data_IF_827389354498
#
_entry.id   IF_827389354498
#
_cell.length_a   1.000
_cell.length_b   1.000
_cell.length_c   1.000
_cell.angle_alpha   90.00
_cell.angle_beta   90.00
_cell.angle_gamma   90.00
#
_symmetry.space_group_name_H-M   'P 1'
#
loop_
_entity.id
_entity.type
_entity.pdbx_description
1 polymer ?
#
# COMPACT_ATOMS: atom_id res chain seq x y z
N UNK A 1 1.50 16.61 12.94
CA UNK A 1 0.88 16.25 11.51
C UNK A 1 0.98 15.01 12.07
N UNK A 2 0.20 13.93 11.62
CA UNK A 2 0.45 11.99 11.76
C UNK A 2 0.16 11.44 10.44
N UNK A 3 0.58 10.35 9.55
CA UNK A 3 -0.10 9.61 8.88
C UNK A 3 -0.55 7.87 9.55
N UNK A 4 -1.47 7.69 9.38
CA UNK A 4 -2.31 6.07 10.41
C UNK A 4 -2.33 5.59 9.27
N UNK A 5 -1.66 4.30 9.20
CA UNK A 5 -2.32 3.40 7.95
C UNK A 5 -2.94 2.31 9.28
N UNK A 6 -3.83 1.63 8.96
CA UNK A 6 -4.52 0.64 9.86
C UNK A 6 -5.00 -0.41 8.65
N UNK A 7 -4.21 -1.73 8.59
CA UNK A 7 -4.28 -2.90 8.62
C UNK A 7 -5.51 -4.06 8.98
N UNK A 8 -6.50 -4.51 8.55
CA UNK A 8 -7.62 -5.74 9.00
C UNK A 8 -7.81 -7.13 8.27
N UNK A 9 -8.53 -7.90 9.00
CA UNK A 9 -9.11 -8.77 8.35
C UNK A 9 -10.11 -8.44 7.35
N UNK A 10 -11.06 -9.38 6.98
CA UNK A 10 -12.28 -9.92 5.87
C UNK A 10 -12.91 -9.16 7.24
N UNK A 11 -14.20 -8.17 7.01
CA UNK A 11 -15.57 -8.13 6.92
C UNK A 11 -14.99 -8.07 9.05
N UNK A 12 -14.18 -7.17 9.64
CA UNK A 12 -14.01 -7.01 10.77
C UNK A 12 -14.68 -5.18 10.74
N UNK A 13 -13.79 -4.76 12.09
CA UNK A 13 -14.25 -2.96 12.08
C UNK A 13 -13.68 -2.11 11.52
N UNK A 14 -12.32 -2.43 10.95
CA UNK A 14 -11.15 -1.81 10.85
C UNK A 14 -11.78 -0.38 9.95
N UNK A 15 -12.56 -0.27 9.10
CA UNK A 15 -13.39 0.54 8.42
C UNK A 15 -13.91 1.87 9.36
N UNK A 16 -14.68 0.92 10.34
CA UNK A 16 -15.40 2.06 11.17
C UNK A 16 -14.50 2.61 11.90
N UNK A 17 -13.82 1.76 12.49
CA UNK A 17 -12.60 2.73 13.80
C UNK A 17 -12.15 3.30 12.72
N UNK A 18 -11.33 3.34 11.31
CA UNK A 18 -10.78 4.23 10.60
C UNK A 18 -11.39 5.57 10.29
N UNK A 19 -12.60 5.08 9.75
CA UNK A 19 -13.81 6.53 9.92
C UNK A 19 -13.99 7.50 11.05
N UNK A 20 -14.39 6.70 11.76
CA UNK A 20 -14.31 7.53 13.39
C UNK A 20 -13.46 8.23 14.26
N UNK A 21 -11.78 7.49 13.69
CA UNK A 21 -10.35 8.40 14.35
C UNK A 21 -10.46 9.33 13.33
N UNK A 22 -10.37 9.66 11.62
CA UNK A 22 -10.71 10.51 11.08
C UNK A 22 -11.45 11.78 11.34
N UNK A 23 -12.53 11.22 11.62
CA UNK A 23 -13.40 12.30 12.38
C UNK A 23 -12.93 12.92 13.03
N UNK A 24 -12.54 11.98 14.52
CA UNK A 24 -12.22 12.58 15.83
C UNK A 24 -10.83 13.22 15.78
N UNK A 25 -10.07 12.77 14.60
CA UNK A 25 -8.66 13.67 14.39
C UNK A 25 -9.03 14.97 13.57
N UNK A 26 -9.92 15.42 12.97
CA UNK A 26 -10.03 16.16 11.21
C UNK A 26 -9.08 15.80 10.50
N UNK A 27 -9.00 14.18 10.00
CA UNK A 27 -8.15 13.66 8.88
C UNK A 27 -9.02 13.33 7.80
N UNK A 28 -7.87 13.19 6.75
CA UNK A 28 -8.83 12.54 5.93
C UNK A 28 -8.58 10.82 5.59
N UNK A 29 -9.81 10.79 5.59
CA UNK A 29 -10.12 9.23 5.64
C UNK A 29 -9.75 8.58 3.88
N UNK A 30 -9.13 7.46 4.18
CA UNK A 30 -8.22 6.99 2.92
C UNK A 30 -8.32 5.53 2.60
N UNK A 31 -9.50 5.04 1.78
CA UNK A 31 -9.32 3.71 1.48
C UNK A 31 -9.36 3.47 -0.25
N UNK A 32 -10.24 3.29 -0.66
CA UNK A 32 -10.90 3.21 -2.21
C UNK A 32 -10.43 3.77 -3.36
N UNK A 33 -10.22 5.38 -2.70
CA UNK A 33 -9.97 6.28 -3.64
C UNK A 33 -8.62 6.35 -4.18
N UNK A 34 -7.43 5.68 -3.40
CA UNK A 34 -6.48 5.08 -4.18
C UNK A 34 -6.40 4.23 -5.16
N UNK A 35 -7.39 3.05 -5.56
CA UNK A 35 -7.27 2.35 -6.49
C UNK A 35 -8.49 3.75 -7.97
N UNK A 36 -9.03 4.51 -7.83
CA UNK A 36 -10.03 5.60 -8.43
C UNK A 36 -8.92 6.25 -8.70
N UNK A 37 -7.82 6.80 -8.56
CA UNK A 37 -6.80 7.87 -8.34
C UNK A 37 -5.72 7.21 -9.63
N UNK A 38 -5.62 5.59 -9.18
CA UNK A 38 -4.46 4.87 -10.03
C UNK A 38 -5.30 4.53 -11.48
N UNK A 39 -6.57 4.42 -11.31
CA UNK A 39 -7.19 4.14 -12.43
C UNK A 39 -7.29 5.46 -13.21
N UNK A 40 -7.60 6.26 -13.19
CA UNK A 40 -7.30 7.43 -13.88
C UNK A 40 -6.30 8.05 -14.24
N UNK A 41 -4.87 8.01 -13.05
CA UNK A 41 -3.83 8.20 -13.65
C UNK A 41 -2.83 7.59 -14.64
N UNK A 42 -3.44 6.14 -14.35
CA UNK A 42 -2.59 4.99 -15.34
C UNK A 42 -3.59 4.69 -16.63
N UNK A 43 -4.80 5.45 -16.61
CA UNK A 43 -6.12 4.74 -17.54
C UNK A 43 -5.85 3.20 -17.71
N UNK A 44 -5.83 3.03 -16.58
CA UNK A 44 -6.47 1.34 -16.55
C UNK A 44 -7.99 0.95 -15.64
N UNK A 45 -8.76 -0.11 -16.29
CA UNK A 45 -9.89 -0.30 -15.31
C UNK A 45 -9.84 -0.36 -13.99
N UNK A 46 -10.24 -0.29 -13.34
CA UNK A 46 -10.33 0.07 -11.42
C UNK A 46 -10.59 -1.59 -11.13
N UNK A 47 -11.80 -2.36 -12.10
CA UNK A 47 -11.40 -3.80 -12.06
C UNK A 47 -10.25 -4.55 -12.04
N UNK A 48 -9.59 -4.29 -12.67
CA UNK A 48 -7.96 -5.17 -13.42
C UNK A 48 -7.31 -4.49 -11.58
N UNK A 49 -7.41 -3.29 -11.50
CA UNK A 49 -6.54 -2.99 -9.74
C UNK A 49 -7.27 -3.73 -8.90
N UNK A 50 -8.43 -4.00 -8.67
CA UNK A 50 -8.82 -4.39 -7.82
C UNK A 50 -8.58 -6.37 -7.38
N UNK A 51 -8.52 -6.61 -8.68
CA UNK A 51 -8.67 -7.93 -9.02
C UNK A 51 -6.65 -8.97 -8.94
N UNK A 52 -6.20 -7.59 -8.97
CA UNK A 52 -4.46 -7.32 -8.69
C UNK A 52 -4.45 -7.69 -7.42
N UNK A 53 -5.65 -6.94 -6.54
CA UNK A 53 -5.39 -7.34 -4.96
C UNK A 53 -5.75 -8.21 -4.70
N UNK A 54 -6.89 -8.72 -5.25
CA UNK A 54 -7.66 -9.89 -4.53
C UNK A 54 -7.04 -11.21 -4.99
N UNK A 55 -6.19 -11.59 -6.08
CA UNK A 55 -5.73 -12.57 -6.71
C UNK A 55 -4.37 -13.01 -6.26
N UNK A 56 -3.70 -13.51 -5.17
CA UNK A 56 -2.64 -13.98 -5.34
C UNK A 56 -1.79 -14.27 -6.70
N UNK A 57 -1.17 -13.57 -7.44
CA UNK A 57 0.14 -14.41 -8.03
C UNK A 57 -0.38 -16.08 -8.44
N UNK A 58 -0.80 -16.89 -9.33
CA UNK A 58 -0.49 -18.51 -9.19
C UNK A 58 1.56 -18.51 -9.89
N UNK A 59 1.69 -19.70 -9.17
CA UNK A 59 3.00 -19.78 -9.41
C UNK A 59 3.96 -19.76 -10.58
N UNK A 60 2.62 -20.15 -11.64
CA UNK A 60 3.21 -19.37 -13.06
C UNK A 60 2.81 -18.13 -13.69
N UNK A 61 2.23 -17.31 -13.00
CA UNK A 61 1.94 -15.98 -12.74
C UNK A 61 3.25 -15.39 -12.73
N UNK A 62 4.65 -16.12 -11.82
CA UNK A 62 5.55 -15.47 -11.49
C UNK A 62 6.76 -14.98 -12.73
N UNK A 63 6.63 -15.69 -13.68
CA UNK A 63 6.97 -15.40 -14.92
C UNK A 63 6.84 -14.40 -15.87
N UNK A 64 5.25 -13.78 -15.69
CA UNK A 64 4.74 -12.53 -16.01
C UNK A 64 4.63 -11.40 -15.39
N UNK A 65 5.00 -10.33 -15.93
CA UNK A 65 5.10 -9.10 -15.74
C UNK A 65 3.22 -8.80 -15.58
N UNK A 66 2.79 -9.13 -15.36
CA UNK A 66 1.65 -8.54 -16.08
C UNK A 66 0.82 -8.23 -14.54
N UNK A 67 1.00 -8.47 -13.59
CA UNK A 67 0.48 -7.98 -11.99
C UNK A 67 1.18 -6.60 -10.92
N UNK A 68 2.37 -7.09 -11.71
CA UNK A 68 3.37 -6.16 -11.04
C UNK A 68 3.53 -4.69 -11.59
N UNK A 69 2.74 -4.33 -12.81
CA UNK A 69 2.36 -2.95 -12.79
C UNK A 69 0.96 -3.02 -11.85
N UNK A 70 0.10 -3.49 -11.58
CA UNK A 70 -1.06 -3.07 -11.10
C UNK A 70 -0.38 -2.50 -9.29
N UNK A 71 0.49 -3.32 -9.21
CA UNK A 71 1.03 -3.13 -8.14
C UNK A 71 1.77 -1.78 -8.04
N UNK A 72 2.52 -1.48 -9.24
CA UNK A 72 3.24 -0.26 -8.86
C UNK A 72 2.45 0.51 -9.24
N UNK A 73 0.96 1.12 -10.07
CA UNK A 73 0.14 2.07 -9.98
C UNK A 73 -0.56 2.14 -8.43
N UNK A 74 -0.90 0.95 -8.13
CA UNK A 74 -1.33 0.89 -6.69
C UNK A 74 -0.06 2.14 -5.39
N UNK A 75 0.53 1.56 -5.82
CA UNK A 75 1.57 2.30 -4.97
C UNK A 75 2.11 4.04 -4.85
N UNK A 76 1.96 4.07 -6.17
CA UNK A 76 2.15 5.48 -6.66
C UNK A 76 0.99 6.39 -6.21
N UNK A 77 -0.06 5.78 -6.17
CA UNK A 77 -1.31 6.67 -6.27
C UNK A 77 -1.68 6.34 -4.61
N UNK A 78 -1.21 5.69 -3.83
CA UNK A 78 -0.97 5.24 -2.44
C UNK A 78 0.09 6.63 -1.65
N UNK A 79 0.83 6.63 -2.39
CA UNK A 79 1.97 7.30 -1.63
C UNK A 79 1.61 8.92 -2.21
N UNK A 80 0.77 9.35 -2.82
CA UNK A 80 0.27 10.56 -3.76
C UNK A 80 -0.77 11.02 -2.54
N UNK A 81 -1.56 9.86 -1.78
CA UNK A 81 -2.96 10.10 -1.64
C UNK A 81 -2.28 10.28 -0.01
N UNK A 82 -0.90 9.88 0.43
CA UNK A 82 -0.76 10.00 2.15
C UNK A 82 0.42 11.46 2.05
N UNK A 83 0.43 11.78 1.37
CA UNK A 83 1.22 13.12 1.03
C UNK A 83 1.15 14.19 1.59
N UNK A 84 -0.48 14.42 1.34
CA UNK A 84 -1.21 15.52 2.14
C UNK A 84 -1.17 15.77 3.90
N UNK A 85 -0.66 14.76 4.47
CA UNK A 85 -0.21 14.55 5.92
C UNK A 85 -1.80 14.53 6.39
N UNK A 86 -2.22 13.83 7.83
CA UNK A 86 -3.55 13.88 8.44
C UNK A 86 -4.07 12.82 7.65
N UNK A 87 -4.32 12.15 7.22
CA UNK A 87 -4.48 11.05 6.40
C UNK A 87 -4.67 9.54 7.61
N UNK A 88 -5.55 9.03 7.37
CA UNK A 88 -6.36 7.32 8.28
C UNK A 88 -6.62 6.61 6.88
N UNK A 89 -5.15 5.94 6.67
CA UNK A 89 -5.61 4.95 5.59
C UNK A 89 -6.14 3.40 6.14
N UNK A 90 -6.87 3.07 5.31
CA UNK A 90 -7.34 1.72 5.75
C UNK A 90 -7.67 0.51 4.57
N UNK A 91 -6.87 1.19 3.60
CA UNK A 91 -7.01 0.46 2.41
C UNK A 91 -5.89 -0.74 2.23
N UNK A 92 -5.65 -1.66 0.76
CA UNK A 92 -5.33 -2.70 0.88
C UNK A 92 -3.41 -2.24 1.29
N UNK A 93 -2.94 -2.98 2.19
CA UNK A 93 -1.39 -3.36 2.53
C UNK A 93 -0.99 -2.18 2.73
N UNK A 94 -1.37 -0.91 2.71
CA UNK A 94 -0.55 0.59 3.42
C UNK A 94 0.40 0.14 4.12
N UNK A 95 0.62 -0.43 5.07
CA UNK A 95 1.56 -0.63 6.26
C UNK A 95 2.73 -1.44 5.58
N UNK A 96 3.16 -2.35 4.45
CA UNK A 96 3.46 -2.83 3.99
C UNK A 96 4.55 -1.29 3.10
N UNK A 97 3.42 -0.62 2.51
CA UNK A 97 4.19 0.27 1.42
C UNK A 97 5.14 1.32 2.16
N UNK A 98 4.80 1.92 3.29
CA UNK A 98 5.70 2.57 4.36
C UNK A 98 6.25 1.79 5.28
N UNK A 99 6.95 0.76 5.51
CA UNK A 99 7.45 -0.10 6.21
C UNK A 99 8.66 0.95 6.47
N UNK A 100 9.46 0.79 6.07
CA UNK A 100 10.65 1.52 6.24
C UNK A 100 10.47 2.92 6.24
N UNK A 101 9.60 3.54 6.72
CA UNK A 101 9.25 5.20 6.71
C UNK A 101 8.90 5.50 8.01
N UNK A 102 9.56 6.54 9.17
CA UNK A 102 9.65 6.79 9.87
C UNK A 102 8.22 7.54 10.27
N UNK A 103 7.91 7.41 11.92
CA UNK A 103 6.90 8.08 11.98
C UNK A 103 5.40 7.94 11.14
N UNK A 104 5.47 7.33 10.39
CA UNK A 104 3.93 6.61 10.53
C UNK A 104 3.96 5.64 11.16
N UNK A 105 2.43 5.92 11.78
CA UNK A 105 1.85 4.62 12.87
C UNK A 105 1.05 3.79 12.17
N UNK A 106 1.28 2.70 12.26
CA UNK A 106 1.08 1.05 11.81
C UNK A 106 0.09 0.54 12.60
N UNK A 107 -1.23 0.09 12.44
CA UNK A 107 -1.96 0.00 13.55
C UNK A 107 -2.56 -1.00 12.86
N UNK A 108 -2.88 -2.96 13.41
CA UNK A 108 -3.67 -3.77 12.78
C UNK A 108 -4.96 -3.93 13.82
N UNK A 109 -6.30 -4.13 13.16
CA UNK A 109 -7.31 -4.24 14.22
C UNK A 109 -7.64 -5.67 13.65
N UNK A 110 -7.61 -7.02 14.64
CA UNK A 110 -8.09 -8.02 14.52
C UNK A 110 -9.54 -7.87 15.33
N UNK A 111 -11.28 -8.27 14.72
CA UNK A 111 -11.76 -8.78 15.38
C UNK A 111 -12.28 -10.46 15.48
N UNK A 112 -13.09 -10.70 16.34
CA UNK A 112 -13.56 -12.03 16.66
C UNK A 112 -14.52 -12.77 15.63
N UNK A 113 -14.07 -13.90 15.16
CA UNK A 113 -14.88 -14.78 13.97
C UNK A 113 -16.39 -14.59 14.06
N UNK A 114 -17.09 -15.27 15.10
CA UNK A 114 -17.97 -15.09 15.23
C UNK A 114 -18.59 -13.62 15.13
N UNK A 115 -18.33 -12.75 15.55
CA UNK A 115 -18.54 -11.33 14.95
C UNK A 115 -18.70 -11.43 13.59
N UNK A 116 -17.51 -11.18 12.76
CA UNK A 116 -17.52 -11.18 11.28
C UNK A 116 -18.36 -12.32 10.88
N UNK A 117 -18.45 -13.63 11.34
CA UNK A 117 -19.36 -14.42 10.82
C UNK A 117 -21.23 -14.15 10.57
N UNK A 118 -21.52 -12.98 11.59
CA UNK A 118 -22.91 -12.26 12.24
C UNK A 118 -22.86 -11.02 11.20
N UNK A 119 -21.63 -10.69 11.24
CA UNK A 119 -21.84 -9.43 9.84
C UNK A 119 -21.79 -9.69 8.83
N UNK A 120 -21.33 -10.91 8.30
CA UNK A 120 -21.70 -11.61 6.70
C UNK A 120 -23.19 -12.15 6.17
N UNK A 121 -23.67 -12.71 7.61
CA UNK A 121 -24.70 -13.38 7.47
C UNK A 121 -25.64 -12.12 7.00
N UNK A 122 -25.48 -11.24 7.66
CA UNK A 122 -26.65 -9.84 7.87
C UNK A 122 -26.32 -9.58 6.34
N UNK A 123 -25.35 -9.24 5.88
CA UNK A 123 -25.08 -8.07 4.88
C UNK A 123 -25.19 -9.46 3.84
N UNK A 124 -24.99 -10.60 3.64
CA UNK A 124 -25.22 -11.26 2.15
C UNK A 124 -26.17 -12.03 2.76
N UNK A 125 -27.20 -12.75 3.48
CA UNK A 125 -27.82 -13.48 3.55
C UNK A 125 -27.54 -15.18 3.26
N UNK A 126 -26.57 -15.20 4.00
CA UNK A 126 -26.08 -16.54 3.88
C UNK A 126 -26.20 -17.24 5.10
N UNK A 127 -25.81 -18.58 4.99
CA UNK A 127 -25.45 -19.42 6.65
C UNK A 127 -24.10 -19.36 6.91
N UNK A 128 -23.97 -19.48 8.49
CA UNK A 128 -23.30 -18.81 9.64
C UNK A 128 -21.86 -19.78 8.78
N UNK A 129 -22.14 -21.30 8.39
CA UNK A 129 -20.95 -22.19 7.47
C UNK A 129 -20.59 -21.74 6.81
N UNK A 130 -21.52 -20.94 5.56
CA UNK A 130 -20.85 -20.57 4.15
C UNK A 130 -20.48 -19.26 4.97
N UNK A 131 -20.88 -18.22 5.59
CA UNK A 131 -20.40 -16.79 5.86
C UNK A 131 -18.52 -17.26 6.27
N UNK A 132 -18.63 -18.56 7.43
CA UNK A 132 -17.26 -18.40 7.86
C UNK A 132 -16.15 -18.65 6.34
N UNK A 133 -17.20 -20.14 5.63
CA UNK A 133 -15.50 -20.34 4.47
C UNK A 133 -15.46 -19.15 3.86
N UNK A 134 -16.37 -18.12 3.50
CA UNK A 134 -16.32 -16.91 2.26
C UNK A 134 -14.85 -16.42 3.35
N UNK A 135 -15.31 -15.95 4.13
CA UNK A 135 -14.26 -15.16 5.55
C UNK A 135 -12.97 -15.75 5.50
N UNK A 136 -12.77 -17.33 5.44
CA UNK A 136 -11.78 -17.42 5.23
C UNK A 136 -11.15 -17.96 4.42
N UNK A 137 -11.59 -18.01 2.84
CA UNK A 137 -10.94 -18.11 2.06
C UNK A 137 -10.21 -16.28 1.70
N UNK A 138 -11.08 -15.52 1.59
CA UNK A 138 -10.90 -14.09 1.39
C UNK A 138 -9.54 -13.66 2.57
N UNK A 139 -9.57 -14.28 3.79
CA UNK A 139 -8.37 -13.86 4.65
C UNK A 139 -6.94 -15.17 4.07
N UNK A 140 -7.08 -16.00 3.95
CA UNK A 140 -5.96 -16.97 3.24
C UNK A 140 -5.62 -16.22 2.07
N UNK A 141 -5.98 -16.07 1.10
CA UNK A 141 -6.32 -15.19 -0.36
C UNK A 141 -4.75 -14.19 0.17
N UNK A 142 -5.74 -12.66 0.95
CA UNK A 142 -4.77 -11.82 1.23
C UNK A 142 -3.77 -12.38 1.72
N UNK A 143 -3.39 -13.51 2.36
CA UNK A 143 -2.09 -13.97 3.04
C UNK A 143 -1.27 -14.67 2.49
N UNK A 144 -1.83 -15.08 1.48
CA UNK A 144 -1.19 -15.56 0.07
C UNK A 144 -0.46 -14.49 -0.54
N UNK A 145 -1.33 -13.88 -0.62
CA UNK A 145 -0.93 -12.37 -1.23
C UNK A 145 0.50 -11.39 -1.00
N UNK A 146 0.41 -11.20 0.58
CA UNK A 146 1.44 -10.74 1.58
C UNK A 146 2.46 -11.56 1.47
N UNK A 147 2.71 -12.99 1.60
CA UNK A 147 3.75 -13.89 1.35
C UNK A 147 4.28 -13.82 -0.10
N UNK A 148 3.59 -13.62 -0.72
CA UNK A 148 4.15 -13.69 -2.36
C UNK A 148 4.91 -12.52 -2.66
N UNK A 149 4.38 -11.54 -2.25
CA UNK A 149 5.12 -10.23 -2.63
C UNK A 149 6.23 -9.91 -1.70
N UNK A 150 5.85 -9.68 -0.42
CA UNK A 150 6.85 -9.16 0.61
C UNK A 150 7.20 -10.13 1.45
N UNK A 151 6.88 -11.52 1.03
CA UNK A 151 7.63 -12.24 2.32
C UNK A 151 7.05 -12.39 3.47
N UNK A 152 6.07 -11.60 3.86
CA UNK A 152 5.49 -11.45 5.23
C UNK A 152 4.12 -12.14 5.15
N UNK A 153 3.56 -12.13 6.79
CA UNK A 153 2.44 -12.56 6.87
C UNK A 153 1.88 -11.64 7.51
N UNK A 154 0.39 -10.77 7.35
CA UNK A 154 -0.31 -10.07 8.56
C UNK A 154 -0.36 -10.25 9.53
N UNK A 155 -0.45 -11.42 10.20
CA UNK A 155 -0.90 -11.74 11.35
C UNK A 155 0.80 -11.61 12.50
N UNK A 156 1.93 -11.20 11.89
CA UNK A 156 3.52 -10.94 12.25
C UNK A 156 2.94 -9.30 13.13
N UNK A 157 3.20 -9.28 14.25
CA UNK A 157 3.27 -8.55 15.11
C UNK A 157 4.35 -7.20 14.84
N UNK A 158 5.20 -8.09 14.48
CA UNK A 158 6.36 -6.90 14.80
C UNK A 158 6.33 -6.07 13.03
N UNK A 159 5.19 -6.17 12.39
CA UNK A 159 4.80 -5.38 11.21
C UNK A 159 4.09 -4.26 11.83
N UNK A 160 3.82 -3.66 12.96
CA UNK A 160 2.61 -3.11 13.39
C UNK A 160 3.32 -2.63 14.65
N UNK A 161 2.98 -0.44 15.31
CA UNK A 161 3.41 -0.14 16.39
C UNK A 161 2.16 -0.58 17.13
N UNK A 162 1.34 -0.67 16.72
CA UNK A 162 -0.22 -0.78 17.72
C UNK A 162 -1.12 -2.13 17.39
N UNK A 163 -1.47 -3.57 17.61
CA UNK A 163 -2.53 -4.45 17.78
C UNK A 163 -3.42 -4.66 18.29
N UNK A 164 -4.51 -4.58 18.07
CA UNK A 164 -5.83 -4.02 18.73
C UNK A 164 -6.87 -5.59 18.30
N UNK A 165 -7.32 -6.15 19.44
CA UNK A 165 -8.63 -7.39 19.05
C UNK A 165 -9.83 -6.27 19.96
N UNK A 166 -10.46 -6.63 18.72
CA UNK A 166 -12.05 -5.65 18.88
C UNK A 166 -13.06 -7.21 19.45
N UNK A 167 -13.20 -6.84 20.94
CA UNK A 167 -13.86 -7.67 21.25
C UNK A 167 -13.96 -7.29 22.91
N UNK A 168 -13.23 -7.53 24.27
CA UNK A 168 -13.86 -6.24 25.73
C UNK A 168 -13.29 -4.93 25.01
N UNK A 169 -12.51 -4.75 24.39
CA UNK A 169 -12.81 -2.73 24.01
C UNK A 169 -13.42 -3.11 22.98
N UNK A 170 -14.06 -2.11 22.69
CA UNK A 170 -15.20 -1.67 22.16
C UNK A 170 -14.33 -0.62 20.57
N UNK A 171 -15.20 -0.09 19.85
CA UNK A 171 -14.49 1.01 18.71
C UNK A 171 -14.24 2.10 19.34
N UNK A 172 -14.63 2.59 20.28
CA UNK A 172 -14.75 3.84 20.85
C UNK A 172 -13.24 3.89 21.75
N UNK A 173 -13.15 2.87 22.39
CA UNK A 173 -12.12 2.64 22.97
C UNK A 173 -10.80 2.88 22.53
N UNK A 174 -10.87 2.23 21.29
CA UNK A 174 -9.61 1.85 20.46
C UNK A 174 -9.38 3.25 19.96
N UNK A 175 -10.31 4.00 19.36
CA UNK A 175 -10.52 4.66 18.75
C UNK A 175 -9.66 6.19 19.73
N UNK A 176 -10.18 6.15 20.62
CA UNK A 176 -9.60 7.03 21.98
C UNK A 176 -8.06 6.60 22.06
N UNK A 177 -7.60 5.91 22.12
CA UNK A 177 -6.37 5.33 22.42
C UNK A 177 -5.49 5.36 21.44
N UNK A 178 -5.56 5.09 20.39
CA UNK A 178 -5.10 5.85 18.85
C UNK A 178 -4.74 6.71 18.70
N UNK A 179 -6.17 7.89 18.89
CA UNK A 179 -5.84 9.54 18.84
C UNK A 179 -5.01 10.26 19.81
N UNK A 180 -4.93 9.21 20.72
CA UNK A 180 -3.99 9.77 21.98
C UNK A 180 -2.63 9.39 21.95
N UNK A 181 -2.54 8.22 21.56
CA UNK A 181 -0.71 7.74 20.88
C UNK A 181 -0.59 8.64 19.81
N UNK A 182 -0.92 8.76 19.04
CA UNK A 182 -0.72 9.59 17.67
C UNK A 182 -0.57 10.49 17.39
N UNK A 183 -0.75 11.58 18.93
CA UNK A 183 -0.06 12.61 19.59
C UNK A 183 1.41 12.61 19.95
N UNK A 184 1.76 11.39 20.43
CA UNK A 184 3.46 11.48 20.57
C UNK A 184 4.12 11.59 19.96
N UNK A 185 5.45 12.26 20.39
CA UNK A 185 6.66 13.18 18.84
C UNK A 185 6.91 11.40 18.55
N UNK A 186 7.17 10.48 18.47
CA UNK A 186 7.70 9.09 17.53
C UNK A 186 6.48 9.43 16.27
N UNK A 187 5.25 10.00 16.79
CA UNK A 187 4.40 9.51 15.05
C UNK A 187 4.13 11.16 14.80
N UNK A 188 4.67 11.88 15.09
CA UNK A 188 4.62 13.09 14.21
C UNK A 188 6.03 13.08 13.16
N UNK A 189 4.98 13.29 11.93
CA UNK A 189 6.19 13.47 10.77
C UNK A 189 6.77 14.69 10.89
N UNK A 190 8.74 13.92 11.16
CA UNK A 190 9.58 14.48 11.02
C UNK A 190 10.40 15.40 10.12
N UNK A 191 11.16 15.78 9.75
CA UNK A 191 11.73 16.30 8.48
C UNK A 191 12.02 14.79 7.61
N UNK A 192 12.80 13.97 8.60
CA UNK A 192 13.37 12.95 8.48
C UNK A 192 12.55 12.19 7.44
N UNK A 193 11.09 12.10 8.15
CA UNK A 193 10.11 10.61 7.83
C UNK A 193 9.23 11.92 6.55
N UNK A 194 9.64 13.35 6.40
CA UNK A 194 9.55 13.90 5.37
C UNK A 194 10.18 13.31 3.90
N UNK A 195 11.28 13.86 4.07
CA UNK A 195 12.41 13.19 3.20
C UNK A 195 12.25 11.77 2.41
N UNK A 196 12.22 10.86 3.83
CA UNK A 196 11.62 9.55 3.51
C UNK A 196 10.36 9.21 2.61
N UNK A 197 9.49 9.67 2.35
CA UNK A 197 8.53 9.79 2.27
C UNK A 197 8.43 10.62 1.03
N UNK A 198 9.04 11.51 0.53
CA UNK A 198 9.32 11.88 -0.51
C UNK A 198 10.11 11.47 -1.65
N UNK A 199 10.83 10.48 -1.25
CA UNK A 199 11.89 9.67 -1.77
C UNK A 199 11.12 8.60 -2.31
N UNK A 200 10.54 8.32 -1.18
CA UNK A 200 9.62 6.92 -1.30
C UNK A 200 8.79 7.35 -2.56
N UNK A 201 7.70 8.22 -3.03
CA UNK A 201 6.97 8.22 -3.36
C UNK A 201 7.14 8.90 -5.13
N UNK A 202 8.86 9.52 -4.99
CA UNK A 202 9.41 9.41 -6.40
C UNK A 202 10.04 7.88 -6.84
N UNK A 203 10.52 7.24 -6.14
CA UNK A 203 10.67 5.96 -6.33
C UNK A 203 9.43 5.14 -6.98
N UNK A 204 8.34 5.07 -6.21
CA UNK A 204 7.09 4.65 -6.83
C UNK A 204 6.66 5.55 -8.09
N UNK A 205 6.47 6.46 -7.99
CA UNK A 205 6.00 7.00 -9.38
C UNK A 205 7.21 6.57 -10.83
N UNK A 206 8.49 6.67 -10.23
CA UNK A 206 8.95 6.16 -11.42
C UNK A 206 9.14 4.77 -11.60
N UNK A 207 8.87 4.16 -11.03
CA UNK A 207 8.40 2.17 -10.66
C UNK A 207 7.31 2.59 -12.13
N UNK A 208 6.04 3.19 -11.55
CA UNK A 208 5.05 3.20 -12.27
C UNK A 208 4.77 3.64 -13.67
N UNK A 209 6.10 4.54 -14.11
CA UNK A 209 6.23 5.30 -15.47
C UNK A 209 6.76 4.04 -16.25
N UNK A 210 7.61 3.30 -15.68
CA UNK A 210 8.71 2.27 -16.61
C UNK A 210 8.35 1.27 -16.33
N UNK A 211 7.42 0.50 -15.74
CA UNK A 211 7.41 -0.69 -15.12
C UNK A 211 6.52 -1.54 -16.77
N UNK A 212 5.81 -0.81 -17.36
CA UNK A 212 5.49 -1.64 -19.26
C UNK A 212 6.95 -1.39 -20.01
N UNK A 213 7.07 -0.03 -20.46
CA UNK A 213 7.93 0.60 -21.20
C UNK A 213 9.25 -0.39 -21.15
N UNK A 214 9.91 -0.21 -19.63
CA UNK A 214 11.13 -0.87 -19.35
C UNK A 214 10.97 -1.91 -18.42
N UNK A 215 10.80 -3.19 -19.22
CA UNK A 215 10.39 -4.07 -18.53
C UNK A 215 11.82 -5.31 -18.05
N UNK A 216 12.83 -4.26 -18.69
CA UNK A 216 14.17 -5.15 -18.20
C UNK A 216 15.02 -4.18 -16.77
N UNK A 217 14.05 -3.57 -16.28
CA UNK A 217 14.35 -2.56 -15.10
C UNK A 217 13.99 -3.60 -13.37
N UNK A 218 15.53 -3.66 -13.39
CA UNK A 218 15.53 -4.63 -12.33
C UNK A 218 15.53 -3.63 -10.83
N UNK A 219 15.81 -2.55 -10.27
CA UNK A 219 15.95 -1.62 -9.68
C UNK A 219 15.67 -0.54 -10.07
N UNK A 220 14.72 0.32 -8.94
CA UNK A 220 14.82 1.67 -8.70
C UNK A 220 14.70 2.24 -7.66
N UNK A 221 15.62 3.40 -7.13
CA UNK A 221 15.82 4.14 -6.08
C UNK A 221 15.53 5.55 -6.19
N UNK A 222 15.10 6.46 -5.31
CA UNK A 222 15.10 7.63 -5.38
C UNK A 222 15.53 8.45 -4.14
N UNK A 223 16.54 9.55 -3.78
CA UNK A 223 17.24 10.15 -2.80
C UNK A 223 17.54 11.85 -3.54
N UNK A 224 16.64 12.50 -2.40
CA UNK A 224 16.63 13.74 -2.77
C UNK A 224 16.74 14.66 -4.16
N UNK A 225 15.65 13.92 -4.96
CA UNK A 225 15.83 14.16 -6.19
C UNK A 225 16.36 13.48 -7.46
N UNK A 226 17.35 12.79 -6.75
CA UNK A 226 18.13 11.95 -7.55
C UNK A 226 17.32 10.41 -8.00
N UNK A 227 17.08 9.84 -8.85
CA UNK A 227 16.76 8.87 -9.42
C UNK A 227 17.55 7.79 -10.05
N UNK A 228 18.04 6.86 -9.18
CA UNK A 228 19.07 5.65 -9.74
C UNK A 228 18.09 4.40 -10.17
N UNK A 229 18.24 4.61 -11.37
CA UNK A 229 17.73 2.91 -12.66
C UNK A 229 18.57 1.89 -12.84
N UNK A 230 18.42 0.97 -11.90
CA UNK A 230 19.63 -0.62 -12.60
C UNK A 230 18.79 -1.19 -13.48
N UNK A 231 19.02 -0.99 -15.11
CA UNK A 231 18.46 -2.14 -15.78
C UNK A 231 19.58 -3.36 -16.29
N UNK A 232 19.09 -4.43 -17.28
CA UNK A 232 19.80 -5.28 -17.94
C UNK A 232 19.39 -5.21 -19.05
N UNK A 233 20.52 -4.90 -19.91
CA UNK A 233 20.55 -4.77 -21.36
C UNK A 233 21.64 -5.04 -22.10
N UNK A 234 21.49 -5.56 -23.33
CA UNK A 234 23.01 -4.99 -24.13
C UNK A 234 23.49 -4.34 -24.07
N UNK A 235 25.13 -4.40 -24.33
CA UNK A 235 25.68 -3.17 -24.32
C UNK A 235 25.52 -1.97 -25.75
N UNK A 236 25.28 -2.77 -26.88
CA UNK A 236 24.72 -2.23 -27.55
C UNK A 236 23.56 -1.11 -27.68
N UNK A 237 22.68 -1.45 -26.78
CA UNK A 237 21.47 -0.73 -26.81
C UNK A 237 21.24 0.22 -25.53
N UNK A 238 22.55 0.68 -25.04
CA UNK A 238 22.42 1.21 -23.70
C UNK A 238 22.27 3.00 -24.17
N UNK A 239 22.69 3.43 -24.86
CA UNK A 239 22.54 4.86 -25.29
C UNK A 239 21.03 5.05 -25.67
N UNK A 240 21.09 4.27 -26.40
CA UNK A 240 19.16 4.35 -27.06
C UNK A 240 18.25 4.01 -26.20
N UNK A 241 18.68 3.32 -25.28
CA UNK A 241 17.59 3.02 -23.86
C UNK A 241 17.84 4.09 -22.98
N UNK A 242 18.87 4.95 -22.76
CA UNK A 242 19.27 5.57 -21.68
C UNK A 242 18.33 6.99 -22.19
N UNK A 243 18.48 7.52 -23.89
CA UNK A 243 17.98 8.28 -24.24
C UNK A 243 16.06 8.64 -24.08
N UNK A 244 15.50 7.01 -23.97
CA UNK A 244 14.61 7.02 -24.70
C UNK A 244 13.72 7.09 -23.17
N UNK A 245 14.73 6.35 -21.85
CA UNK A 245 14.41 6.55 -20.66
C UNK A 245 13.98 7.56 -19.71
N UNK A 246 14.81 9.09 -20.31
CA UNK A 246 15.15 10.57 -19.89
C UNK A 246 13.90 11.07 -20.68
N UNK A 247 13.73 10.59 -22.07
CA UNK A 247 12.61 11.57 -22.48
C UNK A 247 10.96 10.88 -21.38
N UNK A 248 10.70 9.53 -21.20
CA UNK A 248 10.08 8.80 -20.70
C UNK A 248 9.83 10.04 -19.37
N UNK A 249 10.58 9.95 -18.37
CA UNK A 249 10.78 10.47 -16.94
C UNK A 249 10.47 11.99 -16.77
N UNK A 250 10.87 12.81 -18.40
CA UNK A 250 10.44 14.18 -18.34
C UNK A 250 9.36 14.91 -17.82
N UNK A 251 9.11 15.63 -16.85
CA UNK A 251 8.18 16.18 -16.08
C UNK A 251 7.71 15.58 -15.04
N UNK A 252 8.31 14.18 -14.70
CA UNK A 252 8.08 13.90 -12.81
C UNK A 252 8.31 15.23 -12.31
N UNK A 253 7.53 15.00 -11.21
CA UNK A 253 7.08 16.01 -9.97
C UNK A 253 8.22 15.07 -9.14
N UNK A 254 9.06 16.41 -8.76
CA UNK A 254 10.69 15.96 -8.18
C UNK A 254 11.59 15.26 -8.81
N UNK A 255 11.80 14.95 -9.73
CA UNK A 255 13.01 14.43 -10.17
C UNK A 255 14.03 15.45 -10.30
N UNK A 256 14.73 15.68 -10.50
CA UNK A 256 16.29 16.29 -10.67
C UNK A 256 17.34 15.67 -11.34
N UNK A 257 17.35 14.67 -11.31
CA UNK A 257 18.80 13.60 -12.19
C UNK A 257 18.09 12.18 -12.26
N UNK A 258 18.66 11.73 -13.53
CA UNK A 258 18.83 10.18 -13.02
C UNK A 258 20.00 9.40 -13.42
N UNK A 259 20.04 8.62 -12.98
CA UNK A 259 21.29 7.76 -13.57
C UNK A 259 20.93 6.10 -13.31
N UNK A 260 21.82 6.00 -14.76
CA UNK A 260 21.05 5.02 -15.27
C UNK A 260 22.34 4.00 -14.99
N UNK A 261 22.38 2.55 -14.33
CA UNK A 261 23.37 1.43 -14.17
C UNK A 261 23.13 0.47 -14.56
N UNK A 262 23.38 0.39 -15.83
CA UNK A 262 23.36 -1.19 -16.48
C UNK A 262 24.03 -2.10 -16.14
N UNK A 263 23.58 -3.76 -15.71
CA UNK A 263 24.27 -4.72 -15.57
C UNK A 263 24.22 -5.41 -16.51
N UNK A 264 24.90 -6.99 -16.57
CA UNK A 264 25.34 -7.75 -18.04
C UNK A 264 24.64 -9.15 -17.41
#
# INVERSE_FOLDING_TARGET
MSIITISRGSYGYGSEIAEKLADKLGYECVSRKVLLDASEQFNIPEIKLVKAIENPPSFIERLSLGKEKYIAYIRAAFMKSIATDNVVYHGFAGHFFVRDIPNVCKIRINADMNYRIQKVVKNENVSAENAERIIGKIDEARRKWSLHLYGMDTSDADLYDMVFKIDNMNEDNVVDIIASTVQLPCFQISPEAREALDNKSLEYEIKANLVEKFPMTRHVSAKAGTVTVVMETALKNKEKVEAELQKNLRGVDGLKSIDVCFKH
#
